data_IF_267331961203
#
_entry.id   IF_267331961203
#
_cell.length_a   1.000
_cell.length_b   1.000
_cell.length_c   1.000
_cell.angle_alpha   90.00
_cell.angle_beta   90.00
_cell.angle_gamma   90.00
#
_symmetry.space_group_name_H-M   'P 1'
#
loop_
_entity.id
_entity.type
_entity.pdbx_description
1 polymer ?
#
# COMPACT_ATOMS: atom_id res chain seq x y z
N UNK A 1 1.50 -15.93 -38.03
CA UNK A 1 0.25 -16.78 -37.15
C UNK A 1 -0.25 -15.49 -36.42
N UNK A 2 -1.30 -15.01 -36.75
CA UNK A 2 -1.93 -13.73 -36.51
C UNK A 2 -3.04 -14.71 -35.42
N UNK A 3 -3.03 -13.87 -33.82
CA UNK A 3 -3.72 -13.99 -33.22
C UNK A 3 -4.74 -13.22 -33.64
N UNK A 4 -5.71 -14.25 -33.80
CA UNK A 4 -7.24 -13.13 -33.13
C UNK A 4 -7.66 -12.19 -32.11
N UNK A 5 -8.28 -10.95 -33.32
CA UNK A 5 -8.73 -9.69 -31.95
C UNK A 5 -9.32 -10.67 -31.24
N UNK A 6 -10.23 -11.72 -31.07
CA UNK A 6 -10.76 -12.42 -30.22
C UNK A 6 -10.22 -12.92 -29.11
N UNK A 7 -8.97 -13.71 -29.19
CA UNK A 7 -8.45 -13.76 -28.71
C UNK A 7 -7.41 -13.30 -27.72
N UNK A 8 -7.27 -11.74 -28.11
CA UNK A 8 -5.89 -10.91 -27.76
C UNK A 8 -7.54 -10.15 -26.69
N UNK A 9 -9.09 -10.16 -26.78
CA UNK A 9 -10.14 -9.55 -26.04
C UNK A 9 -10.08 -10.49 -24.74
N UNK A 10 -10.41 -12.12 -25.26
CA UNK A 10 -10.15 -12.63 -24.08
C UNK A 10 -8.95 -12.93 -23.17
N UNK A 11 -8.11 -12.71 -23.55
CA UNK A 11 -6.69 -12.55 -22.52
C UNK A 11 -6.35 -11.10 -21.98
N UNK A 12 -7.24 -10.17 -22.19
CA UNK A 12 -7.04 -8.91 -21.56
C UNK A 12 -7.72 -8.97 -20.80
N UNK A 13 -9.11 -9.66 -20.76
CA UNK A 13 -10.40 -9.82 -20.02
C UNK A 13 -10.13 -10.90 -19.38
N UNK A 14 -9.16 -11.73 -19.27
CA UNK A 14 -8.61 -12.57 -18.24
C UNK A 14 -7.57 -12.24 -17.76
N UNK A 15 -7.10 -11.18 -17.62
CA UNK A 15 -5.74 -10.89 -17.14
C UNK A 15 -6.50 -9.73 -16.23
N UNK A 16 -7.31 -8.79 -16.34
CA UNK A 16 -8.14 -7.67 -15.69
C UNK A 16 -9.17 -8.34 -14.55
N UNK A 17 -9.66 -9.93 -15.10
CA UNK A 17 -10.20 -10.69 -14.13
C UNK A 17 -9.51 -10.80 -12.76
N UNK A 18 -8.26 -11.41 -13.08
CA UNK A 18 -7.39 -11.44 -12.44
C UNK A 18 -6.37 -10.96 -11.68
N UNK A 19 -6.26 -9.65 -12.19
CA UNK A 19 -5.76 -8.56 -11.24
C UNK A 19 -6.88 -7.60 -10.02
N UNK A 20 -8.44 -8.26 -10.53
CA UNK A 20 -9.75 -8.13 -9.49
C UNK A 20 -9.64 -9.17 -8.49
N UNK A 21 -9.53 -10.21 -8.84
CA UNK A 21 -9.54 -11.20 -7.54
C UNK A 21 -8.09 -11.10 -6.87
N UNK A 22 -7.12 -10.92 -7.62
CA UNK A 22 -5.83 -10.39 -6.90
C UNK A 22 -5.66 -9.36 -6.11
N UNK A 23 -6.31 -8.33 -6.46
CA UNK A 23 -6.18 -7.22 -5.25
C UNK A 23 -6.44 -7.64 -4.39
N UNK A 24 -7.52 -7.92 -4.04
CA UNK A 24 -8.52 -8.51 -2.74
C UNK A 24 -7.64 -9.45 -2.10
N UNK A 25 -6.83 -10.17 -2.94
CA UNK A 25 -6.03 -11.55 -1.82
C UNK A 25 -5.15 -10.36 -1.20
N UNK A 26 -4.23 -9.41 -1.82
CA UNK A 26 -3.46 -8.64 -1.09
C UNK A 26 -3.87 -7.67 -0.18
N UNK A 27 -4.92 -6.76 -0.11
CA UNK A 27 -5.71 -6.06 0.84
C UNK A 27 -5.96 -6.97 2.02
N UNK A 28 -6.10 -8.23 1.52
CA UNK A 28 -6.49 -9.28 2.93
C UNK A 28 -5.11 -9.79 3.81
N UNK A 29 -4.22 -9.86 2.84
CA UNK A 29 -3.33 -10.23 3.44
C UNK A 29 -2.71 -8.86 4.33
N UNK A 30 -2.64 -7.73 3.76
CA UNK A 30 -2.58 -6.54 4.55
C UNK A 30 -3.06 -6.51 5.75
N UNK A 31 -3.99 -6.51 5.86
CA UNK A 31 -5.16 -6.51 6.85
C UNK A 31 -4.12 -7.35 7.95
N UNK A 32 -4.39 -8.46 7.56
CA UNK A 32 -3.76 -9.94 8.43
C UNK A 32 -2.83 -8.99 8.87
N UNK A 33 -2.03 -9.00 8.12
CA UNK A 33 -0.24 -8.53 8.79
C UNK A 33 -0.79 -7.25 9.85
N UNK A 34 -1.17 -6.64 9.54
CA UNK A 34 -1.59 -5.18 10.54
C UNK A 34 -2.67 -5.15 11.88
N UNK A 35 -3.51 -6.25 11.55
CA UNK A 35 -4.46 -6.39 12.45
C UNK A 35 -3.99 -7.71 13.83
N UNK A 36 -2.55 -7.91 13.16
CA UNK A 36 -1.82 -9.09 14.21
C UNK A 36 -2.33 -10.45 14.17
N UNK A 37 -2.81 -10.70 12.76
CA UNK A 37 -3.29 -12.31 12.48
C UNK A 37 -2.22 -12.70 12.54
N UNK A 38 -2.33 -14.34 13.80
CA UNK A 38 -0.84 -14.73 14.31
C UNK A 38 -0.18 -15.70 12.59
N UNK A 39 -0.90 -16.17 11.82
CA UNK A 39 -0.71 -16.73 10.79
C UNK A 39 -0.25 -15.89 9.37
N UNK A 40 -0.52 -14.87 9.56
CA UNK A 40 0.09 -14.07 8.53
C UNK A 40 0.59 -13.27 8.77
N UNK A 41 1.06 -12.53 10.15
CA UNK A 41 2.36 -12.06 10.98
C UNK A 41 3.12 -13.13 10.75
N UNK A 42 3.28 -14.18 11.19
CA UNK A 42 4.50 -15.41 10.91
C UNK A 42 5.06 -15.95 9.82
N UNK A 43 3.85 -15.88 8.80
CA UNK A 43 4.39 -15.82 7.27
C UNK A 43 5.05 -14.43 6.73
N UNK A 44 4.45 -13.18 7.58
CA UNK A 44 5.45 -12.11 6.94
C UNK A 44 6.73 -12.00 7.56
N UNK A 45 7.19 -12.15 8.89
CA UNK A 45 7.99 -12.62 9.44
C UNK A 45 9.29 -13.48 9.02
N UNK A 46 8.96 -14.35 8.51
CA UNK A 46 10.28 -15.03 7.63
C UNK A 46 10.56 -14.53 6.13
N UNK A 47 9.95 -13.49 5.67
CA UNK A 47 10.09 -12.74 4.67
C UNK A 47 10.92 -11.46 4.83
N UNK A 48 10.86 -11.24 5.91
CA UNK A 48 11.81 -9.93 6.46
C UNK A 48 12.83 -9.95 6.70
N UNK A 49 13.93 -8.71 7.09
CA UNK A 49 15.47 -9.36 7.85
C UNK A 49 15.26 -9.30 9.14
N UNK A 50 16.16 -10.42 9.59
CA UNK A 50 16.00 -10.87 11.02
C UNK A 50 16.30 -9.59 11.62
N UNK A 51 16.42 -8.22 12.22
CA UNK A 51 16.60 -7.46 12.98
C UNK A 51 15.36 -6.25 13.05
N UNK A 52 14.55 -6.92 11.91
CA UNK A 52 12.75 -6.64 11.92
C UNK A 52 11.94 -7.50 12.51
N UNK A 53 12.17 -8.52 12.82
CA UNK A 53 11.62 -10.22 12.71
C UNK A 53 10.75 -9.77 14.14
N UNK A 54 11.49 -9.07 15.14
CA UNK A 54 10.62 -8.68 16.77
C UNK A 54 9.51 -7.58 16.64
N UNK A 55 9.96 -6.60 15.81
CA UNK A 55 8.77 -5.78 15.72
C UNK A 55 7.92 -5.93 14.97
N UNK A 56 8.04 -6.97 13.48
CA UNK A 56 6.60 -7.22 13.18
C UNK A 56 5.94 -8.32 14.18
N UNK A 57 6.54 -9.34 14.63
CA UNK A 57 5.67 -10.16 15.47
C UNK A 57 5.13 -9.28 16.69
N UNK A 58 5.49 -8.87 17.60
CA UNK A 58 4.88 -7.05 17.96
C UNK A 58 3.63 -7.08 17.44
N UNK A 59 2.99 -6.85 16.27
CA UNK A 59 1.93 -6.90 16.13
C UNK A 59 0.67 -7.84 16.25
N UNK A 60 1.12 -9.09 16.70
CA UNK A 60 0.11 -10.35 17.68
C UNK A 60 -0.35 -9.56 18.81
N UNK A 61 0.60 -8.53 19.70
CA UNK A 61 0.18 -8.55 21.36
C UNK A 61 0.04 -6.52 20.81
N UNK A 62 0.22 -6.15 19.73
CA UNK A 62 -0.19 -4.92 19.66
C UNK A 62 -0.57 -4.16 18.15
N UNK A 63 -1.59 -4.82 17.90
CA UNK A 63 -2.08 -4.94 16.62
C UNK A 63 -2.72 -3.54 16.24
N UNK A 64 -3.18 -3.19 14.95
CA UNK A 64 -3.84 -1.74 14.58
C UNK A 64 -5.14 -2.30 14.85
N UNK A 65 -6.22 -1.77 15.18
CA UNK A 65 -7.35 -1.70 14.44
C UNK A 65 -7.30 -1.88 13.35
N UNK A 66 -7.90 -2.84 12.18
CA UNK A 66 -8.29 -2.31 10.49
C UNK A 66 -9.33 -2.89 10.00
N UNK A 67 -9.18 -2.01 9.21
CA UNK A 67 -10.66 -1.87 8.66
C UNK A 67 -10.67 -1.52 6.90
N UNK A 68 -11.48 -2.53 6.30
CA UNK A 68 -11.54 -2.06 4.96
C UNK A 68 -12.39 -0.67 5.03
N UNK A 69 -12.03 0.11 3.81
CA UNK A 69 -12.63 1.00 3.79
C UNK A 69 -13.91 0.43 2.21
N UNK A 70 -15.57 0.66 2.28
CA UNK A 70 -16.39 0.14 1.67
C UNK A 70 -16.45 1.34 0.37
N UNK A 71 -16.36 0.77 -0.75
CA UNK A 71 -16.65 1.52 -1.77
C UNK A 71 -16.06 3.32 -2.26
N UNK A 72 -16.44 3.61 -2.85
CA UNK A 72 -16.15 5.13 -3.82
C UNK A 72 -15.04 5.87 -2.36
N UNK A 73 -14.78 5.72 -1.33
CA UNK A 73 -13.85 6.46 -0.62
C UNK A 73 -12.10 6.15 -1.22
N UNK A 74 -12.25 5.53 -2.30
CA UNK A 74 -10.48 5.82 -2.14
C UNK A 74 -8.93 5.31 -1.95
N UNK A 75 -9.83 4.66 -0.89
CA UNK A 75 -8.65 3.58 0.22
C UNK A 75 -9.07 2.41 0.45
N UNK A 76 -8.25 1.34 0.64
CA UNK A 76 -8.55 -0.36 0.72
C UNK A 76 -8.78 -0.38 1.56
N UNK A 77 -8.09 0.32 2.72
CA UNK A 77 -7.73 -0.20 4.16
C UNK A 77 -7.40 1.26 5.15
N UNK A 78 -8.28 1.09 6.23
CA UNK A 78 -7.98 2.32 7.43
C UNK A 78 -7.16 1.28 8.43
N UNK A 79 -5.73 1.71 8.82
CA UNK A 79 -5.92 1.09 10.18
C UNK A 79 -5.23 2.00 11.14
N UNK A 80 -5.98 1.75 12.23
CA UNK A 80 -5.53 2.78 13.78
C UNK A 80 -4.71 2.51 14.89
N UNK A 81 -4.37 2.84 15.14
CA UNK A 81 -3.35 2.59 16.63
C UNK A 81 -3.17 3.36 17.20
N UNK A 82 -3.67 3.89 18.83
CA UNK A 82 -3.63 5.01 19.58
C UNK A 82 -4.11 6.06 18.80
N UNK A 83 -3.07 7.59 18.65
CA UNK A 83 -3.45 8.21 18.22
C UNK A 83 -2.42 8.55 16.58
N UNK A 84 -2.30 7.61 16.25
CA UNK A 84 -1.98 7.14 14.80
C UNK A 84 -2.67 6.36 13.88
N UNK A 85 -2.90 7.22 12.37
CA UNK A 85 -4.01 6.71 11.81
C UNK A 85 -3.23 6.34 10.29
N UNK A 86 -3.28 4.98 9.76
CA UNK A 86 -2.81 5.12 8.49
C UNK A 86 -4.21 4.71 7.04
N UNK A 87 -3.96 5.77 6.40
CA UNK A 87 -5.10 5.65 5.26
C UNK A 87 -4.28 4.94 4.17
N UNK A 88 -5.03 3.90 3.77
CA UNK A 88 -3.66 2.90 2.46
C UNK A 88 -4.76 2.12 1.37
N UNK A 89 -4.35 2.74 0.29
CA UNK A 89 -4.43 2.35 -0.69
C UNK A 89 -3.47 1.04 -1.52
N UNK A 90 -3.90 0.42 -1.65
CA UNK A 90 -3.04 -0.99 -2.14
C UNK A 90 -3.41 -1.27 -3.62
N UNK A 91 -1.58 -1.69 -3.67
CA UNK A 91 -1.60 -1.94 -5.10
C UNK A 91 -0.80 -3.08 -5.26
N UNK A 92 -0.89 -3.87 -6.52
CA UNK A 92 0.18 -4.67 -6.54
C UNK A 92 -0.07 -5.40 -7.81
N UNK A 93 1.34 -5.69 -8.46
CA UNK A 93 1.90 -6.20 -9.99
C UNK A 93 2.62 -6.82 -9.82
N UNK A 94 3.15 -7.14 -11.05
CA UNK A 94 4.28 -8.31 -11.74
C UNK A 94 5.24 -7.36 -12.08
N UNK A 95 5.28 -6.06 -12.58
CA UNK A 95 5.95 -4.94 -12.70
C UNK A 95 6.47 -4.17 -11.89
N UNK A 96 7.78 -3.45 -11.54
CA UNK A 96 8.42 -2.81 -10.78
C UNK A 96 8.37 -1.60 -11.13
N UNK A 97 7.57 -0.93 -11.64
CA UNK A 97 6.64 0.32 -11.47
C UNK A 97 5.25 0.36 -11.66
N UNK A 98 4.06 1.06 -11.22
CA UNK A 98 2.83 1.33 -11.75
C UNK A 98 2.82 2.86 -12.20
N UNK A 99 2.41 3.18 -13.50
CA UNK A 99 1.91 4.34 -13.78
C UNK A 99 0.73 4.46 -13.66
N UNK A 100 0.22 6.21 -12.69
CA UNK A 100 -1.47 6.37 -12.88
C UNK A 100 -1.92 6.65 -13.62
N UNK A 101 -1.31 6.97 -15.02
CA UNK A 101 -2.29 7.42 -16.45
C UNK A 101 -2.33 6.24 -16.91
N UNK A 102 -2.31 5.04 -17.06
CA UNK A 102 -2.29 3.83 -17.48
C UNK A 102 -3.82 3.54 -17.39
N UNK A 103 -4.27 2.73 -17.89
CA UNK A 103 -5.92 2.41 -18.32
C UNK A 103 -6.61 3.93 -17.99
N UNK A 104 -6.50 4.77 -18.89
CA UNK A 104 -7.58 6.28 -19.00
C UNK A 104 -7.16 7.23 -17.80
N UNK A 105 -6.62 7.19 -17.24
CA UNK A 105 -6.18 8.61 -16.03
C UNK A 105 -6.69 8.60 -14.87
N UNK A 106 -7.71 7.01 -14.97
CA UNK A 106 -8.86 7.05 -13.47
C UNK A 106 -7.69 6.83 -12.09
N UNK A 107 -6.79 6.50 -12.23
CA UNK A 107 -6.05 6.27 -11.48
C UNK A 107 -5.58 7.15 -10.78
N UNK A 108 -5.20 8.47 -11.87
CA UNK A 108 -4.63 9.69 -11.35
C UNK A 108 -5.46 10.60 -10.52
N UNK A 109 -6.95 10.70 -11.45
CA UNK A 109 -7.97 11.33 -10.45
C UNK A 109 -8.55 11.11 -9.48
N UNK A 110 -8.43 9.18 -9.07
CA UNK A 110 -8.80 8.72 -7.96
C UNK A 110 -7.92 9.04 -6.58
N UNK A 111 -6.64 9.36 -7.40
CA UNK A 111 -5.41 9.65 -6.18
C UNK A 111 -5.49 11.30 -5.71
N UNK A 112 -5.86 11.86 -7.08
CA UNK A 112 -6.31 13.77 -6.57
C UNK A 112 -7.28 13.88 -5.88
N UNK A 113 -8.30 13.13 -6.12
CA UNK A 113 -9.39 13.44 -5.26
C UNK A 113 -9.46 13.41 -4.03
N UNK A 114 -8.89 12.18 -3.39
CA UNK A 114 -8.41 11.27 -2.06
C UNK A 114 -7.34 12.52 -1.49
N UNK A 115 -6.09 12.53 -2.32
CA UNK A 115 -5.61 14.02 -1.30
C UNK A 115 -6.27 14.34 -0.85
N UNK A 116 -6.93 15.53 -1.51
CA UNK A 116 -7.87 16.38 -1.48
C UNK A 116 -8.79 16.42 -0.16
N UNK A 117 -9.00 15.30 -0.29
CA UNK A 117 -9.95 15.03 0.56
C UNK A 117 -9.38 14.68 1.98
N UNK A 118 -8.11 14.09 2.30
CA UNK A 118 -7.43 14.01 3.42
C UNK A 118 -6.60 15.15 3.66
N UNK A 119 -5.96 16.04 2.89
CA UNK A 119 -5.53 17.20 3.27
C UNK A 119 -6.43 18.39 3.68
N UNK A 120 -8.22 18.04 3.88
CA UNK A 120 -8.40 18.91 4.77
C UNK A 120 -8.81 18.33 6.28
N UNK A 121 -8.42 17.12 6.41
CA UNK A 121 -8.85 16.06 7.76
C UNK A 121 -7.16 16.77 8.12
N UNK A 122 -6.32 16.90 7.72
CA UNK A 122 -4.68 17.28 8.62
C UNK A 122 -3.95 15.81 8.01
N UNK A 123 -4.26 14.58 7.12
CA UNK A 123 -3.98 13.30 7.32
C UNK A 123 -3.15 13.20 5.97
N UNK A 124 -3.40 12.62 5.14
CA UNK A 124 -2.05 12.03 4.01
C UNK A 124 -2.91 10.49 3.44
N UNK A 125 -2.67 9.95 2.00
CA UNK A 125 -2.87 8.67 1.65
C UNK A 125 -1.34 7.83 1.71
N UNK A 126 -1.88 6.72 2.16
CA UNK A 126 -0.48 6.10 2.01
C UNK A 126 -1.14 5.01 0.64
N UNK A 127 0.06 4.74 0.05
CA UNK A 127 0.13 3.74 -0.52
C UNK A 127 1.06 2.28 -0.39
N UNK A 128 1.02 1.19 -0.27
CA UNK A 128 1.56 -0.11 0.43
C UNK A 128 1.45 -1.02 -0.95
N UNK A 129 2.41 -1.26 -2.23
CA UNK A 129 2.65 -1.44 -3.23
C UNK A 129 3.19 -3.07 -3.03
N UNK A 130 2.28 -4.17 -3.26
CA UNK A 130 3.07 -5.54 -3.71
C UNK A 130 3.51 -5.70 -5.02
N UNK A 131 4.97 -6.42 -4.31
CA UNK A 131 5.52 -6.39 -5.76
C UNK A 131 5.35 -8.24 -5.58
N UNK A 132 4.47 -8.88 -7.16
CA UNK A 132 4.11 -10.24 -7.20
C UNK A 132 5.90 -10.93 -7.81
N UNK A 133 5.92 -12.03 -7.43
CA UNK A 133 6.80 -13.21 -7.63
C UNK A 133 7.94 -12.93 -7.07
N UNK A 134 8.24 -11.98 -6.46
CA UNK A 134 9.86 -11.60 -5.58
C UNK A 134 10.14 -12.43 -4.17
N UNK A 135 10.88 -13.13 -4.07
CA UNK A 135 11.32 -13.83 -2.65
C UNK A 135 11.51 -12.84 -2.06
N UNK A 136 11.67 -13.07 -0.38
CA UNK A 136 11.65 -11.90 0.64
C UNK A 136 10.07 -11.05 0.70
N UNK A 137 10.87 -10.13 1.60
CA UNK A 137 9.66 -9.07 1.61
C UNK A 137 9.50 -8.31 0.47
N UNK A 138 8.22 -8.30 0.08
CA UNK A 138 7.72 -8.08 -1.18
C UNK A 138 6.74 -6.48 -1.30
N UNK A 139 6.48 -6.19 0.07
CA UNK A 139 5.59 -5.06 0.40
C UNK A 139 6.33 -3.36 0.42
N UNK A 140 6.24 -2.78 -0.18
CA UNK A 140 6.47 -1.37 -0.05
C UNK A 140 5.78 -0.28 0.52
N UNK A 141 5.94 0.94 1.08
CA UNK A 141 5.06 2.02 1.80
C UNK A 141 5.79 3.01 0.75
N UNK A 142 4.54 4.13 0.24
CA UNK A 142 5.00 5.26 -0.03
C UNK A 142 4.16 6.18 0.38
N UNK A 143 4.25 7.76 0.51
CA UNK A 143 3.41 8.38 1.09
C UNK A 143 2.57 9.87 -0.10
N UNK A 144 1.47 9.66 -0.83
CA UNK A 144 0.96 10.58 -1.59
C UNK A 144 1.16 12.18 -1.13
N UNK A 145 1.73 13.06 -1.59
CA UNK A 145 1.83 14.24 -1.66
C UNK A 145 1.09 14.86 -0.77
N UNK A 146 1.23 15.62 0.29
CA UNK A 146 0.55 16.07 1.73
C UNK A 146 1.13 16.81 2.35
N UNK A 147 0.65 17.95 2.97
CA UNK A 147 0.75 18.71 4.38
C UNK A 147 0.57 18.11 5.95
N UNK A 148 0.32 17.26 5.92
CA UNK A 148 -0.27 16.67 7.59
C UNK A 148 0.49 17.64 8.75
N UNK A 149 -0.23 17.24 9.88
CA UNK A 149 -0.14 18.15 10.95
C UNK A 149 -0.35 17.29 12.07
N UNK A 150 0.51 17.31 12.93
CA UNK A 150 1.14 16.94 14.16
C UNK A 150 1.77 15.46 14.20
N UNK A 151 1.59 14.60 15.45
CA UNK A 151 2.37 13.32 14.71
C UNK A 151 2.55 12.53 13.94
N UNK A 152 1.11 12.78 12.83
CA UNK A 152 1.22 11.76 11.50
C UNK A 152 1.83 12.34 10.40
N UNK A 153 2.68 13.86 11.03
CA UNK A 153 3.66 14.76 9.98
C UNK A 153 4.89 13.92 10.44
N UNK A 154 5.69 13.21 11.37
CA UNK A 154 6.54 12.50 11.56
C UNK A 154 6.59 11.25 10.62
N UNK A 155 5.17 10.17 10.51
CA UNK A 155 4.81 9.28 9.56
C UNK A 155 5.52 9.80 8.18
N UNK A 156 4.88 10.49 7.65
CA UNK A 156 4.67 11.42 6.56
C UNK A 156 6.00 11.78 6.33
N UNK A 157 6.69 12.38 6.88
CA UNK A 157 8.32 12.72 6.72
C UNK A 157 9.64 11.10 6.63
N UNK A 158 8.82 10.35 6.82
CA UNK A 158 9.48 9.14 7.20
C UNK A 158 9.30 8.17 5.74
N UNK A 159 8.27 8.04 5.56
CA UNK A 159 7.85 7.65 4.00
C UNK A 159 8.08 8.07 2.61
N UNK A 160 8.78 7.86 1.80
CA UNK A 160 9.54 7.96 0.58
C UNK A 160 7.97 9.00 -0.20
N UNK A 161 7.78 10.10 -0.85
CA UNK A 161 6.67 10.37 -1.71
C UNK A 161 6.58 9.48 -2.78
N UNK A 162 5.28 9.76 -3.77
CA UNK A 162 5.32 9.22 -4.75
C UNK A 162 6.22 9.78 -5.66
N UNK A 163 6.29 9.33 -6.98
CA UNK A 163 7.59 10.00 -7.64
C UNK A 163 6.37 11.02 -8.88
N UNK A 164 6.80 11.57 -9.59
CA UNK A 164 5.87 12.15 -10.41
C UNK A 164 6.91 12.67 -11.81
N UNK A 165 5.69 12.09 -13.05
CA UNK A 165 6.46 12.25 -14.30
C UNK A 165 6.64 13.60 -15.12
N UNK A 166 7.50 14.23 -15.97
CA UNK A 166 7.11 15.64 -16.11
C UNK A 166 6.19 16.31 -17.26
N UNK A 167 4.60 15.64 -16.59
CA UNK A 167 3.36 15.91 -16.93
C UNK A 167 2.89 16.14 -15.71
N UNK A 168 3.52 15.67 -14.45
CA UNK A 168 2.90 15.86 -12.94
C UNK A 168 1.82 14.65 -12.55
N UNK A 169 1.96 13.26 -13.79
CA UNK A 169 1.29 12.30 -13.30
C UNK A 169 2.31 11.52 -12.09
N UNK A 170 1.43 10.86 -11.56
CA UNK A 170 1.80 9.87 -10.46
C UNK A 170 2.13 8.72 -10.69
N UNK A 171 3.45 7.97 -10.17
CA UNK A 171 3.48 7.11 -10.32
C UNK A 171 4.71 6.06 -8.79
N UNK A 172 4.49 4.76 -8.93
CA UNK A 172 5.27 4.19 -7.87
C UNK A 172 6.05 3.22 -8.77
N UNK A 173 7.34 3.54 -7.86
CA UNK A 173 8.76 2.54 -8.38
C UNK A 173 9.01 2.04 -7.25
N UNK A 174 8.91 0.38 -6.98
CA UNK A 174 8.39 -0.37 -6.23
C UNK A 174 10.28 -0.15 -5.55
N UNK A 175 11.34 -0.47 -5.95
CA UNK A 175 12.59 -0.53 -5.30
C UNK A 175 12.67 1.22 -4.60
N UNK A 176 12.05 1.91 -4.93
CA UNK A 176 12.17 3.76 -4.37
C UNK A 176 11.27 3.80 -2.81
N UNK A 177 10.23 2.85 -2.58
CA UNK A 177 9.28 2.09 -1.48
C UNK A 177 10.31 1.90 0.05
N UNK A 178 9.92 2.22 0.64
CA UNK A 178 10.50 1.59 2.10
C UNK A 178 9.00 0.52 2.64
N UNK A 179 10.03 -0.45 3.15
CA UNK A 179 9.97 -2.12 3.49
C UNK A 179 8.62 -1.66 4.39
N UNK A 180 7.75 -2.48 4.11
CA UNK A 180 6.52 -2.63 5.42
C UNK A 180 6.63 -2.97 6.76
N UNK A 181 8.13 -3.73 6.62
CA UNK A 181 8.60 -4.32 8.20
C UNK A 181 9.40 -2.86 8.69
N UNK A 182 9.79 -2.33 7.97
CA UNK A 182 10.51 -0.97 8.10
C UNK A 182 9.29 0.03 8.89
N UNK A 183 8.47 0.19 8.05
CA UNK A 183 7.06 1.31 8.64
C UNK A 183 6.39 0.45 9.66
N UNK A 184 6.57 -0.85 9.69
CA UNK A 184 6.08 -1.37 11.33
C UNK A 184 7.18 -0.98 12.32
N UNK A 185 8.39 -1.18 12.28
CA UNK A 185 9.38 -0.97 13.00
C UNK A 185 8.86 0.65 14.21
N UNK A 186 9.00 2.00 12.44
CA UNK A 186 8.83 2.96 12.96
C UNK A 186 7.69 3.37 13.93
N UNK A 187 6.54 2.68 13.34
CA UNK A 187 4.96 3.07 14.23
C UNK A 187 5.66 2.41 15.32
N UNK A 188 5.91 1.36 15.95
CA UNK A 188 5.69 0.58 16.64
C UNK A 188 6.97 1.63 17.82
N UNK A 189 8.03 2.41 17.40
CA UNK A 189 9.07 3.71 17.97
C UNK A 189 8.14 4.76 18.40
N UNK A 190 7.57 5.51 17.64
CA UNK A 190 6.33 6.59 17.83
C UNK A 190 5.49 6.19 18.96
N UNK A 191 4.96 4.69 19.05
CA UNK A 191 3.96 4.53 20.48
C UNK A 191 5.05 4.17 21.53
N UNK A 192 5.81 4.38 21.89
CA UNK A 192 6.59 3.59 22.89
C UNK A 192 7.20 5.54 23.80
N UNK A 193 7.18 6.45 22.63
CA UNK A 193 7.08 7.64 23.21
C UNK A 193 6.16 9.15 23.51
#
# INVERSE_FOLDING_TARGET
MQISAKESFFRHQCLLFLDIVNGSIYERELIGILSGDMKQVEKFSRAVPPERKESVLGLIRHPFFVTRSAGSLGADVVALRGDLSAIIEVKSSISDSIMFTEASGKRQEQATRMIKRLEASGTFLMYAYRLKGIRGEAWKTFAAPANPKGKIAYLYDFLPKLDTTRENNFYLKWERGKPLSEFIDYMNRLQSD
#
